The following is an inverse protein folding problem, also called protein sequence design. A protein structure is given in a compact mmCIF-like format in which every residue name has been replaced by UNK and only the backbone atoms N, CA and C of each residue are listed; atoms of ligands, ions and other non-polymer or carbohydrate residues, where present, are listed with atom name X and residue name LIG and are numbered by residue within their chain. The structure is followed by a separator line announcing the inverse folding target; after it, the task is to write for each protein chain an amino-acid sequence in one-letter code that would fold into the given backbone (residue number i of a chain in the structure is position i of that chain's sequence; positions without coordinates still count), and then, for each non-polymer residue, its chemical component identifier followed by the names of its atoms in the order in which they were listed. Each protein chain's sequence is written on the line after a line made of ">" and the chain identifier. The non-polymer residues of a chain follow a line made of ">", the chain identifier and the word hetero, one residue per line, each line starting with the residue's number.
data_IF_072967572855
#
_entry.id   IF_072967572855
#
_cell.length_a   1.000
_cell.length_b   1.000
_cell.length_c   1.000
_cell.angle_alpha   90.00
_cell.angle_beta   90.00
_cell.angle_gamma   90.00
#
_symmetry.space_group_name_H-M   'P 1'
#
loop_
_entity.id
_entity.type
_entity.pdbx_description
1 polymer ?
#
# COMPACT_ATOMS: atom_id res chain seq x y z
N UNK A 1 -1.18 26.57 1.37
CA UNK A 1 -1.01 27.36 1.79
C UNK A 1 0.69 27.78 0.97
N UNK A 2 0.53 29.30 0.03
CA UNK A 2 1.72 29.80 -0.25
C UNK A 2 2.74 30.01 0.53
N UNK A 3 3.88 29.96 0.37
CA UNK A 3 5.16 30.14 0.93
C UNK A 3 5.11 31.83 0.84
N UNK A 4 5.66 33.04 1.99
CA UNK A 4 6.02 33.68 2.00
C UNK A 4 6.85 34.64 0.52
N UNK A 5 6.61 36.03 0.39
CA UNK A 5 7.46 36.31 -1.04
C UNK A 5 8.87 36.02 -0.61
N UNK A 6 9.13 35.52 -1.76
CA UNK A 6 10.83 35.21 -1.55
C UNK A 6 11.45 33.70 -1.19
N UNK A 7 10.62 32.85 -0.88
CA UNK A 7 10.78 31.82 0.20
C UNK A 7 9.60 30.47 -1.21
N UNK A 8 10.25 29.60 -0.72
CA UNK A 8 10.54 28.40 -1.01
C UNK A 8 10.02 27.36 -0.18
N UNK A 9 8.92 26.53 0.05
CA UNK A 9 8.80 25.12 0.84
C UNK A 9 9.82 23.77 0.25
N UNK A 10 10.37 23.23 1.12
CA UNK A 10 11.51 21.79 0.94
C UNK A 10 10.44 21.21 1.20
N UNK A 11 10.40 19.65 0.32
CA UNK A 11 10.01 18.57 0.46
C UNK A 11 10.30 18.52 1.80
N UNK A 12 9.18 17.46 2.70
CA UNK A 12 9.64 16.72 3.59
C UNK A 12 9.70 15.28 3.66
N UNK A 13 11.10 14.80 3.00
CA UNK A 13 10.77 13.45 2.45
C UNK A 13 11.31 12.73 3.61
N UNK A 14 11.31 12.69 4.95
CA UNK A 14 12.26 12.16 5.93
C UNK A 14 11.05 10.98 5.90
N UNK A 15 11.34 9.38 6.29
CA UNK A 15 10.46 8.31 5.85
C UNK A 15 9.47 8.11 5.05
N UNK A 16 10.33 9.31 3.62
CA UNK A 16 9.19 8.41 2.56
C UNK A 16 10.29 7.77 1.77
N UNK A 17 9.52 6.86 0.46
CA UNK A 17 10.02 6.66 -0.50
C UNK A 17 9.64 6.88 -1.72
N UNK A 18 11.17 7.38 -2.75
CA UNK A 18 11.19 7.77 -3.78
C UNK A 18 10.47 7.22 -5.32
N UNK A 19 9.34 7.55 -5.68
CA UNK A 19 9.19 7.08 -6.79
C UNK A 19 9.02 7.78 -7.75
N UNK A 20 9.27 7.51 -9.26
CA UNK A 20 8.96 8.10 -10.58
C UNK A 20 7.29 8.41 -10.65
N UNK A 21 7.66 10.05 -11.29
CA UNK A 21 6.46 10.76 -11.91
C UNK A 21 5.96 9.70 -13.13
N UNK A 22 4.42 9.44 -13.46
CA UNK A 22 4.24 8.26 -14.29
C UNK A 22 3.99 9.20 -15.88
N UNK A 23 3.77 10.43 -15.65
CA UNK A 23 3.78 11.57 -16.68
C UNK A 23 2.71 10.53 -17.91
N UNK A 24 2.03 9.95 -17.80
CA UNK A 24 0.83 9.39 -19.02
C UNK A 24 1.46 8.33 -19.26
N UNK A 25 2.70 7.55 -18.66
CA UNK A 25 3.07 6.44 -19.01
C UNK A 25 2.02 5.18 -18.75
N UNK A 26 1.31 5.09 -17.86
CA UNK A 26 0.29 4.10 -17.31
C UNK A 26 0.75 3.32 -17.02
N UNK A 27 2.05 3.77 -16.28
CA UNK A 27 2.89 2.28 -15.71
C UNK A 27 2.06 2.41 -13.77
N UNK A 28 1.50 3.74 -13.79
CA UNK A 28 0.90 3.66 -12.00
C UNK A 28 -0.30 4.28 -12.24
N UNK A 29 -1.38 2.67 -12.56
CA UNK A 29 -2.79 2.18 -11.70
C UNK A 29 -3.30 3.77 -10.77
N UNK A 30 -2.72 3.69 -10.30
CA UNK A 30 -3.06 4.42 -8.49
C UNK A 30 -2.95 5.76 -8.78
N UNK A 31 -2.55 6.53 -10.02
CA UNK A 31 -2.05 7.67 -10.34
C UNK A 31 -2.79 8.90 -9.60
N UNK A 32 -4.04 8.26 -9.66
CA UNK A 32 -5.17 9.48 -9.81
C UNK A 32 -5.59 9.55 -8.04
N UNK A 33 -5.12 8.44 -7.37
CA UNK A 33 -5.46 8.52 -6.35
C UNK A 33 -4.92 8.97 -5.12
N UNK A 34 -3.36 9.48 -5.79
CA UNK A 34 -2.36 10.18 -4.88
C UNK A 34 -2.62 11.75 -4.67
N UNK A 35 -2.06 11.96 -3.70
CA UNK A 35 -2.58 13.35 -2.95
C UNK A 35 -1.40 14.41 -2.69
N UNK A 36 -1.69 15.63 -2.45
CA UNK A 36 -0.65 16.50 -2.32
C UNK A 36 -0.13 16.40 -0.94
N UNK A 37 1.19 17.08 -0.89
CA UNK A 37 2.35 16.51 -0.01
C UNK A 37 1.65 17.32 1.73
N UNK A 38 1.04 18.71 1.22
CA UNK A 38 0.83 19.47 2.67
C UNK A 38 -0.74 19.09 2.62
N UNK A 39 -1.75 18.91 2.06
CA UNK A 39 -3.12 18.36 2.39
C UNK A 39 -3.36 17.38 1.60
N UNK A 40 -4.14 16.40 2.05
CA UNK A 40 -4.33 14.89 1.62
C UNK A 40 -5.85 15.19 0.94
N UNK A 41 -6.43 15.78 1.22
CA UNK A 41 -8.02 16.39 0.61
C UNK A 41 -7.47 16.48 -0.94
N UNK A 42 -6.29 16.93 -1.58
CA UNK A 42 -6.28 17.86 -2.68
C UNK A 42 -5.75 16.28 -3.32
N UNK A 43 -6.03 15.79 -4.54
CA UNK A 43 -5.43 14.70 -5.53
C UNK A 43 -4.67 15.83 -6.38
N UNK A 44 -3.77 14.59 -6.49
CA UNK A 44 -2.76 15.27 -7.56
C UNK A 44 -1.89 13.95 -8.04
N UNK A 45 -1.94 14.02 -9.29
CA UNK A 45 -0.58 13.21 -10.01
C UNK A 45 0.41 13.49 -10.28
N UNK A 46 0.95 14.70 -9.79
CA UNK A 46 2.00 15.41 -10.38
C UNK A 46 3.13 15.38 -9.24
N UNK A 47 4.50 15.85 -10.04
CA UNK A 47 5.60 16.07 -8.85
C UNK A 47 5.40 16.67 -8.04
N UNK A 48 5.75 15.94 -6.57
CA UNK A 48 5.41 15.75 -5.05
C UNK A 48 4.65 15.79 -4.98
N UNK A 49 3.67 14.91 -5.29
CA UNK A 49 2.37 14.09 -4.95
C UNK A 49 2.91 12.62 -4.11
N UNK A 50 1.89 11.92 -3.17
CA UNK A 50 2.78 11.79 -1.81
C UNK A 50 1.59 10.29 -2.28
N UNK A 51 1.60 9.15 -2.46
CA UNK A 51 0.77 7.70 -2.12
C UNK A 51 0.92 7.48 -0.52
N UNK A 52 0.09 7.17 -0.02
CA UNK A 52 0.17 6.47 1.22
C UNK A 52 0.45 4.59 1.20
N UNK A 53 1.23 4.09 2.45
CA UNK A 53 1.51 3.01 2.35
C UNK A 53 0.44 1.94 2.15
N UNK A 54 0.24 0.63 1.44
CA UNK A 54 -0.30 -0.06 1.08
C UNK A 54 0.09 -1.54 1.36
N UNK A 55 -0.75 -2.43 1.77
CA UNK A 55 -0.11 -4.11 1.74
C UNK A 55 -1.12 -4.77 0.54
N UNK A 56 -0.12 -5.63 -0.07
CA UNK A 56 -1.08 -6.70 -0.66
C UNK A 56 -1.87 -7.70 -0.43
N UNK A 57 -3.33 -7.61 -0.10
CA UNK A 57 -3.92 -8.90 0.72
C UNK A 57 -3.13 -10.21 -0.08
N UNK A 58 -3.27 -11.32 1.13
CA UNK A 58 -2.92 -12.53 0.77
C UNK A 58 -3.53 -13.29 1.53
N UNK A 59 -3.38 -14.66 1.90
CA UNK A 59 -4.08 -15.88 2.48
C UNK A 59 -2.42 -16.77 2.67
N UNK A 60 -2.96 -17.47 4.05
CA UNK A 60 -1.95 -18.79 4.29
C UNK A 60 -2.64 -19.65 4.52
N UNK A 61 -2.45 -20.68 3.61
CA UNK A 61 -3.31 -22.53 3.81
C UNK A 61 -2.41 -23.15 5.05
N UNK A 62 -3.36 -23.65 5.82
CA UNK A 62 -2.75 -24.11 6.85
C UNK A 62 -3.84 -26.10 7.03
N UNK A 63 -3.10 -26.48 7.61
CA UNK A 63 -3.50 -28.51 7.72
C UNK A 63 -4.04 -27.93 9.17
N UNK A 64 -5.81 -28.19 9.65
CA UNK A 64 -5.72 -27.75 10.63
C UNK A 64 -6.18 -29.50 11.38
N UNK A 65 -5.50 -29.71 12.18
CA UNK A 65 -5.96 -30.89 13.25
C UNK A 65 -4.37 -31.87 12.14
N UNK A 66 -3.14 -32.27 12.79
CA UNK A 66 -2.32 -32.76 12.12
C UNK A 66 -2.71 -34.24 11.51
N UNK A 67 -2.33 -35.30 11.12
CA UNK A 67 -3.05 -36.37 10.59
C UNK A 67 -2.64 -37.82 11.22
N UNK A 68 -1.82 -37.51 12.33
CA UNK A 68 -1.36 -38.28 13.28
C UNK A 68 -2.23 -38.49 14.18
N UNK A 69 -3.21 -38.81 14.31
CA UNK A 69 -3.84 -39.97 15.55
C UNK A 69 -4.64 -39.15 16.38
N UNK A 70 -5.78 -38.70 16.85
CA UNK A 70 -6.21 -38.31 17.78
C UNK A 70 -8.16 -37.78 17.51
N UNK A 71 -8.47 -38.56 18.30
CA UNK A 71 -10.01 -38.08 18.30
C UNK A 71 -10.48 -36.68 18.67
N UNK A 72 -9.84 -35.86 18.28
CA UNK A 72 -9.97 -34.12 18.62
C UNK A 72 -11.06 -33.41 18.75
N UNK A 73 -12.07 -33.93 17.82
CA UNK A 73 -13.65 -33.56 18.29
C UNK A 73 -14.90 -34.10 17.83
N UNK A 74 -15.67 -35.36 18.41
CA UNK A 74 -16.67 -35.29 17.15
C UNK A 74 -17.74 -34.23 17.11
N UNK A 75 -17.89 -33.67 15.98
CA UNK A 75 -18.79 -32.47 15.92
C UNK A 75 -18.60 -32.11 14.43
N UNK A 76 -19.57 -31.33 13.96
CA UNK A 76 -19.57 -30.99 12.64
C UNK A 76 -18.63 -29.51 12.70
N UNK A 77 -18.40 -28.93 13.66
CA UNK A 77 -17.54 -27.89 13.62
C UNK A 77 -15.83 -27.77 13.31
N UNK A 78 -15.27 -29.42 13.41
CA UNK A 78 -14.16 -29.59 13.62
C UNK A 78 -13.60 -30.49 12.33
N UNK A 79 -13.94 -30.09 10.90
CA UNK A 79 -12.94 -31.03 10.16
C UNK A 79 -11.85 -30.92 9.45
N UNK A 80 -11.28 -31.86 9.68
CA UNK A 80 -9.95 -32.24 9.39
C UNK A 80 -9.76 -31.93 8.05
N UNK A 81 -8.32 -30.84 7.65
CA UNK A 81 -8.40 -30.37 6.08
C UNK A 81 -7.48 -28.92 6.03
N UNK A 82 -7.70 -28.94 5.02
CA UNK A 82 -6.91 -27.21 4.36
C UNK A 82 -7.97 -26.13 4.81
N UNK A 83 -7.39 -25.55 5.46
CA UNK A 83 -7.78 -24.19 5.73
C UNK A 83 -7.06 -23.03 5.73
N UNK A 84 -7.95 -22.02 4.99
CA UNK A 84 -7.01 -20.65 4.37
C UNK A 84 -7.47 -19.54 5.84
N UNK A 85 -6.61 -18.39 5.94
CA UNK A 85 -6.61 -17.70 6.80
C UNK A 85 -7.52 -16.24 5.99
N UNK A 86 -8.25 -15.87 6.63
CA UNK A 86 -9.19 -14.69 6.36
C UNK A 86 -8.34 -13.29 5.85
N UNK A 87 -8.47 -12.75 4.67
CA UNK A 87 -7.95 -11.61 4.01
C UNK A 87 -8.77 -10.56 4.88
N UNK A 88 -7.96 -9.54 5.05
CA UNK A 88 -7.97 -8.47 5.82
C UNK A 88 -9.04 -7.79 5.37
N UNK A 89 -9.86 -7.17 5.85
CA UNK A 89 -10.89 -5.64 5.44
C UNK A 89 -10.43 -4.50 5.24
N UNK A 90 -10.47 -4.53 3.72
CA UNK A 90 -10.17 -2.80 3.34
C UNK A 90 -10.74 -1.73 3.62
N UNK A 91 -11.78 -2.05 4.32
CA UNK A 91 -12.61 -0.80 5.16
C UNK A 91 -11.72 -0.58 6.05
N UNK A 92 -11.06 -1.14 6.89
CA UNK A 92 -10.20 -1.06 8.08
C UNK A 92 -9.20 -0.61 7.66
N UNK A 93 -7.88 -1.18 6.82
CA UNK A 93 -6.47 -1.44 6.34
C UNK A 93 -6.23 -0.75 5.41
N UNK A 94 -5.09 0.01 4.94
CA UNK A 94 -5.18 0.21 3.78
C UNK A 94 -4.15 -1.09 2.99
N UNK A 95 -5.51 -2.14 1.78
CA UNK A 95 -4.99 -2.85 1.41
C UNK A 95 -4.99 -2.11 -0.11
N UNK A 96 -3.87 -2.68 -1.12
CA UNK A 96 -3.67 -2.33 -2.36
C UNK A 96 -3.61 -3.77 -3.64
N UNK A 97 -3.03 -3.62 -4.60
CA UNK A 97 -2.98 -4.42 -5.77
C UNK A 97 -1.03 -4.59 -5.23
N UNK A 98 -0.44 -3.57 -4.29
CA UNK A 98 0.87 -4.25 -4.47
C UNK A 98 1.13 -3.59 -3.05
N UNK A 99 2.32 -4.68 -2.02
CA UNK A 99 2.77 -3.63 -0.61
C UNK A 99 3.96 -3.24 -1.14
N UNK A 100 3.51 -1.46 -0.67
CA UNK A 100 4.67 -0.16 -0.90
C UNK A 100 4.24 0.39 0.28
N UNK A 101 5.89 1.16 0.96
CA UNK A 101 5.94 2.34 1.68
C UNK A 101 5.00 3.39 1.29
N UNK A 102 5.06 4.24 2.27
CA UNK A 102 4.49 6.13 1.58
C UNK A 102 5.62 6.60 0.84
N UNK A 103 4.89 6.85 -0.38
CA UNK A 103 6.27 7.27 -1.42
C UNK A 103 6.03 8.64 -1.63
N UNK A 104 6.92 9.15 -2.25
CA UNK A 104 6.87 10.72 -3.38
C UNK A 104 6.71 10.71 -4.63
N UNK A 105 6.39 11.47 -5.19
CA UNK A 105 6.41 11.24 -6.89
C UNK A 105 7.45 12.38 -7.22
N UNK A 106 8.93 12.13 -7.90
CA UNK A 106 9.54 12.84 -8.23
C UNK A 106 10.41 12.99 -10.09
N UNK A 107 11.00 13.48 -10.57
CA UNK A 107 12.03 13.48 -11.67
C UNK A 107 13.20 13.31 -11.35
N UNK A 108 13.66 12.16 -11.96
CA UNK A 108 15.24 12.07 -11.68
C UNK A 108 15.81 12.24 -13.11
N UNK A 109 16.82 13.23 -13.12
CA UNK A 109 18.05 13.84 -13.79
C UNK A 109 19.36 12.88 -13.35
N UNK A 110 19.51 11.70 -14.65
CA UNK A 110 20.27 10.92 -14.80
C UNK A 110 21.31 11.40 -16.16
N UNK A 111 22.19 11.95 -15.34
CA UNK A 111 23.56 12.27 -15.99
C UNK A 111 24.24 10.91 -16.35
N UNK A 112 25.18 10.83 -17.45
CA UNK A 112 25.91 9.40 -17.84
C UNK A 112 27.24 10.06 -18.39
#
# INVERSE_FOLDING_TARGET
>A
MSPPDGQFYLPDLRGRFVRGVDDNAGRDPDVKARTDMQNRDIKSATVGSVQSHAFQNHDHEYTVFPATGGNIASGTYWAQGPALTQQVDGSKYNVSTETRPTNVALHFIIAY
#
